data_IF_367311759596
#
_entry.id   IF_367311759596
#
_cell.length_a   1.000
_cell.length_b   1.000
_cell.length_c   1.000
_cell.angle_alpha   90.00
_cell.angle_beta   90.00
_cell.angle_gamma   90.00
#
_symmetry.space_group_name_H-M   'P 1'
#
loop_
_entity.id
_entity.type
_entity.pdbx_description
1 polymer ?
#
# COMPACT_ATOMS: atom_id res chain seq x y z
N UNK A 1 -9.79 -40.43 8.22
CA UNK A 1 -9.80 -40.07 9.54
C UNK A 1 -9.31 -38.72 9.31
N UNK A 2 -10.58 -37.58 10.13
CA UNK A 2 -10.28 -36.21 10.15
C UNK A 2 -10.01 -35.93 11.56
N UNK A 3 -8.69 -35.06 10.56
CA UNK A 3 -8.24 -34.26 12.13
C UNK A 3 -8.27 -32.80 12.08
N UNK A 4 -9.48 -32.70 12.72
CA UNK A 4 -10.14 -31.14 12.96
C UNK A 4 -8.94 -30.22 13.60
N UNK A 5 -8.94 -28.64 13.04
CA UNK A 5 -8.23 -27.67 13.61
C UNK A 5 -8.94 -27.27 14.91
N UNK A 6 -8.12 -26.37 15.41
CA UNK A 6 -8.77 -26.44 16.71
C UNK A 6 -9.87 -24.99 16.75
N UNK A 7 -11.07 -24.77 17.22
CA UNK A 7 -11.40 -23.33 17.30
C UNK A 7 -11.40 -21.99 17.80
N UNK A 8 -11.89 -21.12 16.95
CA UNK A 8 -11.42 -19.47 17.44
C UNK A 8 -11.67 -18.96 18.59
N UNK A 9 -11.62 -19.98 19.84
CA UNK A 9 -11.55 -19.43 20.88
C UNK A 9 -10.20 -18.89 21.46
N UNK A 10 -9.21 -19.61 21.06
CA UNK A 10 -8.22 -19.56 21.64
C UNK A 10 -7.04 -17.89 21.28
N UNK A 11 -7.95 -17.43 20.08
CA UNK A 11 -7.72 -16.21 19.74
C UNK A 11 -7.89 -15.17 20.88
N UNK A 12 -8.90 -14.92 21.50
CA UNK A 12 -9.64 -14.18 22.51
C UNK A 12 -8.84 -14.46 23.92
N UNK A 13 -8.40 -15.29 24.43
CA UNK A 13 -7.55 -15.87 25.56
C UNK A 13 -6.28 -14.91 25.29
N UNK A 14 -5.55 -14.97 24.10
CA UNK A 14 -4.04 -14.62 23.85
C UNK A 14 -4.36 -12.84 23.96
N UNK A 15 -5.89 -12.24 23.25
CA UNK A 15 -5.71 -10.29 23.44
C UNK A 15 -5.77 -10.59 24.98
N UNK A 16 -6.51 -11.23 25.21
CA UNK A 16 -7.18 -11.06 26.73
C UNK A 16 -5.89 -10.84 28.00
N UNK A 17 -5.10 -11.66 27.61
CA UNK A 17 -3.60 -12.02 28.76
C UNK A 17 -2.58 -11.28 27.58
N UNK A 18 -2.40 -10.51 26.15
CA UNK A 18 -1.92 -9.40 26.33
C UNK A 18 -2.23 -7.72 26.95
N UNK A 19 -3.37 -7.87 26.41
CA UNK A 19 -4.35 -6.50 27.37
C UNK A 19 -3.82 -6.37 28.95
N UNK A 20 -4.04 -7.48 29.57
CA UNK A 20 -3.66 -7.92 31.43
C UNK A 20 -2.22 -7.34 31.37
N UNK A 21 -1.08 -7.76 30.48
CA UNK A 21 0.50 -7.72 30.95
C UNK A 21 0.32 -5.96 30.79
N UNK A 22 -0.60 -5.46 29.23
CA UNK A 22 0.17 -3.50 29.16
C UNK A 22 -0.86 -3.00 30.41
N UNK A 23 -2.30 -3.15 30.68
CA UNK A 23 -2.46 -2.71 32.25
C UNK A 23 -1.98 -2.48 33.34
N UNK A 24 -0.88 -3.63 33.34
CA UNK A 24 0.25 -3.94 34.36
C UNK A 24 0.71 -3.01 34.58
N UNK A 25 1.60 -2.86 33.10
CA UNK A 25 2.44 -1.77 32.88
C UNK A 25 1.97 -0.39 33.35
N UNK A 26 0.74 -0.06 32.75
CA UNK A 26 0.23 1.14 33.04
C UNK A 26 -0.10 1.72 34.66
N UNK A 27 -0.54 0.66 35.14
CA UNK A 27 -0.56 0.51 36.69
C UNK A 27 0.84 1.36 37.05
N UNK A 28 1.47 0.28 37.24
CA UNK A 28 3.00 0.31 37.32
C UNK A 28 3.11 1.75 37.56
N UNK A 29 3.47 2.08 36.16
CA UNK A 29 3.67 3.45 35.54
C UNK A 29 3.40 4.49 36.10
N UNK A 30 1.59 4.41 36.22
CA UNK A 30 0.98 5.68 36.95
C UNK A 30 1.50 5.74 38.74
N UNK A 31 1.68 4.14 39.57
CA UNK A 31 2.39 4.34 40.31
C UNK A 31 3.53 4.92 40.78
N UNK A 32 4.57 4.84 39.85
CA UNK A 32 5.72 5.39 40.12
C UNK A 32 5.92 7.17 40.00
N UNK A 33 4.99 7.40 38.84
CA UNK A 33 4.53 9.23 38.57
C UNK A 33 3.80 9.51 40.23
N UNK A 34 2.99 8.81 40.84
CA UNK A 34 2.23 9.10 41.88
C UNK A 34 3.44 9.34 43.09
N UNK A 35 4.25 8.47 43.64
CA UNK A 35 5.49 8.67 44.00
C UNK A 35 6.86 9.55 43.90
N UNK A 36 6.69 9.78 42.55
CA UNK A 36 7.36 11.16 42.36
C UNK A 36 7.09 12.19 42.35
N UNK A 37 5.66 12.84 42.62
CA UNK A 37 5.05 13.63 43.29
C UNK A 37 5.30 13.89 44.50
N UNK A 38 5.36 12.98 45.35
CA UNK A 38 5.36 12.89 46.58
C UNK A 38 6.96 13.14 47.05
N UNK A 39 8.14 13.50 46.47
CA UNK A 39 8.91 13.35 46.91
C UNK A 39 9.71 14.94 46.35
N UNK A 40 9.29 16.30 46.40
CA UNK A 40 10.05 16.95 45.79
C UNK A 40 9.66 18.09 47.16
N UNK A 41 10.44 18.50 48.27
CA UNK A 41 10.79 19.50 49.35
C UNK A 41 10.26 20.91 48.54
N UNK A 42 10.13 22.02 49.62
CA UNK A 42 9.90 23.19 49.44
C UNK A 42 8.95 24.32 48.88
N UNK A 43 7.95 24.62 49.32
CA UNK A 43 7.84 26.47 49.49
C UNK A 43 7.42 26.59 48.38
N UNK A 44 5.89 27.44 48.11
CA UNK A 44 5.36 28.22 47.68
C UNK A 44 3.45 28.38 47.44
N UNK A 45 3.26 29.66 47.07
CA UNK A 45 1.92 29.74 47.53
C UNK A 45 0.54 29.25 46.90
N UNK A 46 -0.59 28.51 47.70
CA UNK A 46 -1.44 27.63 47.21
C UNK A 46 -2.12 28.36 46.28
N UNK A 47 -2.52 28.18 44.76
CA UNK A 47 -3.79 28.50 44.09
C UNK A 47 -4.88 27.87 44.71
N UNK A 48 -6.29 28.55 44.11
CA UNK A 48 -7.60 28.30 44.84
C UNK A 48 -8.00 26.80 44.10
N UNK A 49 -8.11 25.89 44.71
CA UNK A 49 -9.25 24.40 44.61
C UNK A 49 -10.08 25.06 43.50
N UNK A 50 -9.61 24.47 42.49
CA UNK A 50 -10.55 23.86 41.12
C UNK A 50 -11.07 22.65 41.68
N UNK A 51 -12.36 22.28 41.78
CA UNK A 51 -12.86 21.53 41.46
C UNK A 51 -12.79 20.47 40.96
N UNK A 52 -11.85 19.54 41.16
CA UNK A 52 -11.11 18.43 40.24
C UNK A 52 -12.46 16.99 39.88
N UNK A 53 -13.42 17.38 40.06
CA UNK A 53 -14.50 16.27 39.58
C UNK A 53 -15.00 16.33 38.28
N UNK A 54 -14.58 17.17 37.58
CA UNK A 54 -14.92 17.01 35.65
C UNK A 54 -13.98 17.46 34.60
N UNK A 55 -12.32 16.77 35.08
CA UNK A 55 -11.07 16.83 34.28
C UNK A 55 -10.22 15.85 34.12
N UNK A 56 -10.91 14.69 34.22
CA UNK A 56 -10.07 13.42 33.69
C UNK A 56 -10.40 13.46 32.40
N UNK A 57 -9.50 13.68 31.47
CA UNK A 57 -9.69 13.45 30.13
C UNK A 57 -9.53 11.86 30.11
N UNK A 58 -10.76 11.12 29.95
CA UNK A 58 -11.24 9.99 29.71
C UNK A 58 -10.69 9.81 28.44
N UNK A 59 -9.03 9.15 28.24
CA UNK A 59 -8.07 8.74 27.51
C UNK A 59 -9.31 7.47 26.97
N UNK A 60 -10.15 7.32 26.69
CA UNK A 60 -11.19 6.56 26.15
C UNK A 60 -10.02 4.85 25.84
N UNK A 61 -9.84 3.98 26.11
CA UNK A 61 -9.32 2.54 25.57
C UNK A 61 -9.39 2.76 23.63
N UNK A 62 -10.25 3.06 23.22
CA UNK A 62 -10.83 3.39 22.21
C UNK A 62 -9.76 4.59 21.40
N UNK A 63 -9.61 5.52 22.15
CA UNK A 63 -8.18 6.52 21.86
C UNK A 63 -7.04 6.24 21.63
N UNK A 64 -7.01 5.60 22.46
CA UNK A 64 -5.25 4.66 22.01
C UNK A 64 -5.46 3.53 21.43
N UNK A 65 -6.80 3.44 21.54
CA UNK A 65 -6.97 1.72 19.82
C UNK A 65 -6.78 2.42 18.49
N UNK A 66 -7.34 3.43 18.42
CA UNK A 66 -7.61 4.87 17.43
C UNK A 66 -6.06 5.02 16.82
N UNK A 67 -5.07 5.37 18.32
CA UNK A 67 -3.92 5.83 17.66
C UNK A 67 -2.65 4.79 17.24
N UNK A 68 -3.34 3.50 17.23
CA UNK A 68 -2.65 2.17 16.56
C UNK A 68 -3.39 1.81 15.20
N UNK A 69 -4.46 2.39 14.93
CA UNK A 69 -4.97 2.08 13.95
C UNK A 69 -4.06 2.72 12.62
N UNK A 70 -3.32 1.86 11.98
CA UNK A 70 -1.97 2.04 10.97
C UNK A 70 -2.68 3.06 10.36
N UNK A 71 -2.12 4.51 10.45
CA UNK A 71 -1.96 5.57 9.19
C UNK A 71 -1.29 5.01 8.26
N UNK A 72 -2.63 4.61 7.21
CA UNK A 72 -2.33 4.52 6.16
C UNK A 72 -1.28 5.38 5.16
N UNK A 73 -0.16 5.19 4.87
CA UNK A 73 1.27 6.13 5.24
C UNK A 73 2.13 5.06 3.96
N UNK A 74 3.06 5.98 3.30
CA UNK A 74 3.88 5.38 2.39
C UNK A 74 5.12 4.94 2.83
N UNK A 75 4.93 3.35 3.28
CA UNK A 75 6.20 2.95 3.82
C UNK A 75 7.59 2.84 2.89
N UNK A 76 8.07 3.01 3.46
CA UNK A 76 9.77 2.90 2.81
C UNK A 76 10.54 1.59 2.86
N UNK A 77 10.98 0.62 1.94
CA UNK A 77 11.31 -0.48 1.52
C UNK A 77 12.81 -0.28 0.79
N UNK A 78 13.51 -1.19 1.31
CA UNK A 78 14.38 -1.86 0.65
C UNK A 78 14.68 -2.77 -0.18
N UNK A 79 14.85 -4.02 -0.58
CA UNK A 79 14.88 -5.27 -1.30
C UNK A 79 16.96 -5.32 -1.46
N UNK A 80 17.29 -6.18 -0.41
CA UNK A 80 18.65 -6.72 -0.35
C UNK A 80 19.14 -5.16 -0.35
N UNK A 81 20.18 -4.40 -1.96
CA UNK A 81 20.59 -3.21 -1.58
C UNK A 81 19.69 -2.10 -2.64
N UNK A 82 18.95 -2.74 -3.39
CA UNK A 82 17.68 -2.25 -4.07
C UNK A 82 17.00 -1.41 -3.69
N UNK A 83 15.80 0.13 -4.13
CA UNK A 83 15.79 0.75 -3.96
C UNK A 83 14.49 0.99 -4.73
N UNK A 84 14.26 -0.74 -5.72
CA UNK A 84 13.69 -0.30 -6.63
C UNK A 84 12.36 -1.67 -6.38
N UNK A 85 11.64 -1.17 -5.66
CA UNK A 85 10.67 -2.05 -4.82
C UNK A 85 9.92 -2.66 -5.61
N UNK A 86 9.27 -2.18 -6.94
CA UNK A 86 8.08 -2.41 -8.02
C UNK A 86 9.12 -3.31 -8.58
N UNK A 87 10.63 -3.74 -8.66
CA UNK A 87 11.01 -4.99 -9.57
C UNK A 87 11.03 -5.90 -8.79
N UNK A 88 10.48 -6.02 -7.62
CA UNK A 88 10.92 -7.46 -6.84
C UNK A 88 9.37 -8.01 -6.67
N UNK A 89 8.14 -6.94 -6.31
CA UNK A 89 6.50 -6.95 -5.74
C UNK A 89 5.83 -6.16 -6.61
N UNK A 90 4.50 -7.01 -6.36
CA UNK A 90 3.51 -6.35 -7.43
C UNK A 90 2.22 -6.54 -6.55
N UNK A 91 1.88 -5.69 -6.22
CA UNK A 91 0.39 -5.21 -5.40
C UNK A 91 -0.77 -5.02 -6.36
N UNK A 92 -1.68 -5.32 -5.87
CA UNK A 92 -3.01 -5.09 -6.06
C UNK A 92 -4.51 -4.97 -5.17
N UNK A 93 -5.62 -5.07 -5.23
CA UNK A 93 -6.45 -4.79 -4.17
C UNK A 93 -6.59 -6.43 -3.88
N UNK A 94 -6.23 -7.39 -4.26
CA UNK A 94 -7.04 -8.37 -3.62
C UNK A 94 -5.15 -9.32 -3.77
N UNK A 95 -4.35 -9.35 -4.12
CA UNK A 95 -3.24 -10.13 -3.89
C UNK A 95 -1.57 -9.38 -3.60
N UNK A 96 -0.75 -9.71 -3.39
CA UNK A 96 0.12 -9.23 -3.40
C UNK A 96 1.32 -10.50 -3.92
N UNK A 97 1.97 -9.95 -4.76
CA UNK A 97 3.20 -11.08 -5.21
C UNK A 97 5.29 -10.20 -4.66
N UNK A 98 5.34 -11.26 -3.92
CA UNK A 98 6.65 -11.08 -4.08
C UNK A 98 7.79 -11.81 -4.11
N UNK A 99 9.03 -11.17 -4.66
CA UNK A 99 10.02 -12.39 -5.14
C UNK A 99 10.21 -13.37 -3.96
N UNK A 100 10.49 -14.13 -4.79
CA UNK A 100 11.28 -15.34 -3.35
C UNK A 100 13.07 -14.68 -2.70
N UNK A 101 13.27 -15.25 -1.99
CA UNK A 101 14.76 -15.19 -1.72
C UNK A 101 15.41 -13.75 -1.32
N UNK A 102 14.63 -12.74 -0.82
CA UNK A 102 14.40 -11.51 0.13
C UNK A 102 15.39 -11.73 1.63
N UNK A 103 15.45 -10.70 1.96
CA UNK A 103 15.80 -10.23 3.83
C UNK A 103 14.22 -10.28 4.37
N UNK A 104 14.31 -10.90 4.96
CA UNK A 104 12.98 -11.18 6.34
C UNK A 104 12.33 -9.94 6.63
N UNK A 105 13.28 -9.10 6.45
CA UNK A 105 12.84 -7.92 7.02
C UNK A 105 11.88 -6.76 5.41
N UNK A 106 12.17 -7.78 4.30
CA UNK A 106 11.30 -6.55 3.63
C UNK A 106 10.02 -7.84 3.42
N UNK A 107 9.91 -8.84 3.44
CA UNK A 107 8.23 -9.61 3.41
C UNK A 107 7.68 -9.04 4.96
N UNK A 108 8.46 -8.49 5.85
CA UNK A 108 7.87 -8.81 7.16
C UNK A 108 7.22 -7.02 7.23
N UNK A 109 7.21 -6.24 6.63
CA UNK A 109 6.93 -5.04 6.30
C UNK A 109 5.45 -5.01 5.72
N UNK A 110 5.82 -6.15 4.28
CA UNK A 110 4.48 -6.17 3.86
C UNK A 110 3.37 -7.12 3.95
N UNK A 111 3.64 -7.87 5.28
CA UNK A 111 2.70 -8.41 5.63
C UNK A 111 2.61 -7.64 6.82
N UNK A 112 3.21 -7.59 7.59
CA UNK A 112 2.48 -5.93 8.46
C UNK A 112 1.26 -5.06 8.33
N UNK A 113 1.55 -4.39 6.49
CA UNK A 113 0.96 -3.85 6.25
C UNK A 113 -0.12 -4.12 6.13
N UNK A 114 0.00 -5.37 5.13
CA UNK A 114 -0.87 -6.23 4.15
C UNK A 114 -1.73 -7.65 5.07
N UNK A 115 -1.26 -7.95 5.47
CA UNK A 115 -1.87 -9.30 5.82
C UNK A 115 -3.34 -9.57 6.58
N UNK A 116 -3.64 -8.53 7.12
CA UNK A 116 -5.20 -8.30 7.59
C UNK A 116 -6.59 -7.96 6.27
N UNK A 117 -5.99 -7.80 4.82
CA UNK A 117 -6.66 -7.63 4.07
C UNK A 117 -6.42 -8.34 2.71
N UNK A 118 -4.59 -8.84 2.33
CA UNK A 118 -4.42 -9.06 1.33
C UNK A 118 -3.66 -10.31 2.29
N UNK A 119 -3.70 -11.57 0.37
CA UNK A 119 -2.75 -12.44 0.80
C UNK A 119 -1.34 -12.50 0.14
N UNK A 120 -0.47 -12.18 1.04
CA UNK A 120 0.78 -12.15 0.76
C UNK A 120 1.76 -12.76 0.17
N UNK A 121 1.95 -13.72 -1.43
CA UNK A 121 2.68 -14.63 -1.85
C UNK A 121 4.14 -14.56 -2.21
N UNK A 122 4.83 -15.64 -2.08
CA UNK A 122 6.27 -15.60 -2.32
C UNK A 122 6.20 -16.45 -3.74
N UNK A 123 6.37 -15.77 -4.53
CA UNK A 123 7.29 -16.40 -5.87
C UNK A 123 8.14 -16.77 -6.74
N UNK A 124 8.24 -17.15 -7.52
CA UNK A 124 9.34 -17.12 -8.57
C UNK A 124 8.76 -16.74 -9.91
N UNK A 125 9.05 -16.24 -10.92
CA UNK A 125 8.72 -16.66 -12.29
C UNK A 125 9.69 -16.51 -13.12
N UNK A 126 9.48 -17.87 -14.21
CA UNK A 126 10.65 -17.83 -14.68
C UNK A 126 12.24 -18.36 -14.19
N UNK A 127 11.98 -18.64 -12.56
CA UNK A 127 13.71 -18.75 -12.27
C UNK A 127 14.13 -17.83 -11.80
N UNK A 128 13.39 -16.42 -11.45
CA UNK A 128 14.01 -15.15 -12.00
C UNK A 128 13.08 -14.32 -10.76
N UNK A 129 13.62 -13.42 -9.82
CA UNK A 129 13.13 -12.70 -8.70
C UNK A 129 12.46 -11.25 -9.10
N UNK A 130 12.61 -11.17 -10.47
CA UNK A 130 11.83 -9.67 -11.04
C UNK A 130 10.70 -9.61 -11.16
N UNK A 131 9.39 -10.09 -10.45
CA UNK A 131 8.38 -10.73 -10.66
C UNK A 131 7.51 -8.91 -10.79
N UNK A 132 7.41 -8.34 -10.04
CA UNK A 132 6.92 -7.15 -10.68
C UNK A 132 7.23 -6.72 -12.16
N UNK A 133 8.12 -7.15 -12.54
CA UNK A 133 8.24 -6.62 -14.44
C UNK A 133 7.83 -7.27 -14.54
N UNK A 134 7.95 -8.73 -14.87
CA UNK A 134 7.33 -9.87 -15.63
C UNK A 134 5.73 -10.18 -15.66
N UNK A 135 5.25 -9.40 -14.25
CA UNK A 135 3.86 -10.33 -14.06
C UNK A 135 3.12 -8.72 -14.41
N UNK A 136 1.69 -8.80 -14.55
CA UNK A 136 0.73 -7.49 -14.51
C UNK A 136 -0.41 -8.55 -13.71
N UNK A 137 -1.34 -7.54 -13.02
CA UNK A 137 -2.31 -8.28 -12.80
C UNK A 137 -3.18 -7.05 -11.90
N UNK A 138 -4.56 -7.15 -11.30
CA UNK A 138 -5.29 -6.08 -11.32
C UNK A 138 -6.28 -7.53 -10.19
N UNK A 139 -7.56 -7.24 -9.85
CA UNK A 139 -8.28 -7.83 -8.52
C UNK A 139 -8.54 -9.21 -9.29
N UNK A 140 -8.72 -9.18 -10.59
CA UNK A 140 -9.49 -9.88 -11.60
C UNK A 140 -8.88 -11.46 -12.12
N UNK A 141 -7.55 -10.46 -12.16
CA UNK A 141 -6.59 -11.51 -13.02
C UNK A 141 -5.28 -11.50 -12.82
N UNK A 142 -4.38 -12.16 -13.67
CA UNK A 142 -3.00 -12.12 -13.25
C UNK A 142 -2.41 -12.49 -14.27
N UNK A 143 -1.60 -12.33 -14.93
CA UNK A 143 -0.85 -12.27 -16.50
C UNK A 143 0.97 -12.58 -16.05
N UNK A 144 1.36 -13.81 -16.84
CA UNK A 144 2.40 -13.98 -16.27
C UNK A 144 3.13 -14.24 -17.87
N UNK A 145 4.39 -14.32 -17.85
CA UNK A 145 4.93 -14.84 -19.36
C UNK A 145 4.99 -15.93 -19.77
N UNK A 146 5.15 -16.46 -20.90
CA UNK A 146 5.15 -17.82 -21.21
C UNK A 146 6.31 -18.51 -20.48
N UNK A 147 7.30 -17.86 -20.16
CA UNK A 147 8.76 -18.89 -19.26
C UNK A 147 8.72 -18.84 -18.17
N UNK A 148 7.40 -19.13 -17.60
CA UNK A 148 7.02 -19.43 -16.30
C UNK A 148 6.61 -20.47 -16.18
N UNK A 149 7.58 -21.44 -14.86
CA UNK A 149 7.21 -22.56 -15.33
C UNK A 149 6.03 -23.69 -14.59
N UNK A 150 5.84 -24.89 -14.98
CA UNK A 150 3.91 -25.72 -14.24
C UNK A 150 3.87 -25.48 -12.65
N UNK A 151 5.43 -25.52 -12.10
CA UNK A 151 5.56 -25.86 -10.95
C UNK A 151 5.33 -24.05 -10.17
N UNK A 152 5.86 -23.15 -10.64
CA UNK A 152 5.51 -21.46 -10.56
C UNK A 152 4.19 -21.15 -10.55
N UNK A 153 3.11 -21.53 -11.84
CA UNK A 153 2.41 -21.50 -12.26
C UNK A 153 1.42 -22.13 -11.11
N UNK A 154 1.40 -23.38 -10.65
CA UNK A 154 0.15 -24.41 -9.83
C UNK A 154 0.26 -23.79 -8.37
N UNK A 155 2.03 -22.92 -7.78
CA UNK A 155 2.32 -22.58 -6.43
C UNK A 155 1.31 -21.21 -6.71
N UNK A 156 1.23 -20.19 -7.30
CA UNK A 156 0.05 -19.46 -7.77
C UNK A 156 -0.91 -19.53 -7.62
N UNK A 157 -1.28 -20.33 -8.24
CA UNK A 157 -3.00 -20.63 -8.35
C UNK A 157 -3.46 -20.64 -7.14
N UNK A 158 -2.89 -22.16 -6.19
CA UNK A 158 -2.84 -22.56 -5.18
C UNK A 158 -2.91 -21.39 -4.26
N UNK A 159 -2.02 -20.51 -4.04
CA UNK A 159 -1.86 -19.53 -2.96
C UNK A 159 -2.93 -18.13 -3.90
N UNK A 160 -3.43 -18.09 -4.61
CA UNK A 160 -4.45 -16.71 -4.90
C UNK A 160 -5.77 -17.26 -4.55
N UNK A 161 -6.37 -16.30 -4.50
CA UNK A 161 -8.28 -16.52 -4.22
C UNK A 161 -8.47 -16.83 -5.76
N UNK A 162 -9.84 -17.66 -5.49
CA UNK A 162 -10.39 -18.35 -6.55
C UNK A 162 -11.19 -17.70 -7.72
N UNK A 163 -11.29 -16.25 -7.04
CA UNK A 163 -11.84 -15.15 -7.93
C UNK A 163 -10.71 -14.23 -9.19
N UNK A 164 -9.40 -14.89 -9.25
CA UNK A 164 -8.27 -14.53 -9.89
C UNK A 164 -7.81 -15.29 -11.04
N UNK A 165 -7.92 -15.11 -12.13
CA UNK A 165 -7.90 -15.89 -13.12
C UNK A 165 -6.20 -15.68 -13.69
N UNK A 166 -5.17 -16.67 -13.82
CA UNK A 166 -3.67 -17.03 -14.20
C UNK A 166 -3.83 -17.54 -15.14
N UNK A 167 -3.63 -16.29 -15.92
CA UNK A 167 -2.95 -16.54 -17.38
C UNK A 167 -1.72 -16.87 -17.67
N UNK A 168 -1.35 -17.75 -19.12
CA UNK A 168 -0.05 -17.44 -19.80
C UNK A 168 -0.22 -16.41 -21.31
N UNK A 169 0.60 -15.54 -20.97
CA UNK A 169 0.68 -15.05 -22.43
C UNK A 169 2.70 -14.84 -23.16
N UNK A 170 2.10 -15.10 -24.30
CA UNK A 170 3.53 -15.18 -25.05
C UNK A 170 3.68 -13.43 -25.83
N UNK A 171 4.72 -13.11 -25.05
CA UNK A 171 4.91 -11.61 -25.86
C UNK A 171 6.83 -11.34 -25.87
N UNK A 172 6.97 -11.20 -27.13
CA UNK A 172 8.12 -10.88 -27.96
C UNK A 172 9.14 -9.56 -27.26
N UNK A 173 8.46 -8.67 -27.02
CA UNK A 173 8.91 -7.48 -27.72
C UNK A 173 9.53 -6.83 -25.65
N UNK A 174 8.38 -7.53 -24.76
CA UNK A 174 9.59 -7.35 -23.96
C UNK A 174 8.69 -7.50 -22.56
N UNK A 175 9.10 -7.33 -21.17
CA UNK A 175 8.85 -8.36 -20.02
C UNK A 175 7.14 -7.63 -20.19
N UNK A 176 6.29 -8.09 -19.58
CA UNK A 176 5.07 -7.69 -19.42
C UNK A 176 4.34 -6.26 -18.82
N UNK A 177 5.23 -6.44 -17.38
CA UNK A 177 4.86 -5.30 -16.50
C UNK A 177 5.77 -3.87 -16.70
N UNK A 178 6.43 -4.15 -17.66
CA UNK A 178 7.01 -3.20 -18.19
C UNK A 178 6.28 -2.34 -19.76
N UNK A 179 5.34 -2.98 -20.08
CA UNK A 179 4.65 -2.98 -21.55
C UNK A 179 2.94 -2.24 -21.18
N UNK A 180 2.79 -3.01 -20.03
CA UNK A 180 1.29 -2.62 -19.13
C UNK A 180 1.36 -2.28 -18.29
N UNK A 181 0.39 -1.27 -17.81
CA UNK A 181 0.12 -0.45 -16.57
C UNK A 181 -1.31 -0.77 -16.82
N UNK A 182 -1.98 -1.41 -15.52
CA UNK A 182 -3.20 -1.42 -15.44
C UNK A 182 -4.19 -1.40 -14.08
N UNK A 183 -5.31 -0.70 -13.93
CA UNK A 183 -6.08 -0.64 -12.76
C UNK A 183 -7.28 -1.39 -13.28
N UNK A 184 -8.12 -1.63 -12.41
CA UNK A 184 -9.27 -2.37 -12.21
C UNK A 184 -10.47 -2.18 -13.16
N UNK A 185 -9.73 -1.55 -14.13
CA UNK A 185 -11.21 -0.37 -15.00
C UNK A 185 -10.38 -0.78 -15.99
N UNK A 186 -9.15 -0.06 -16.24
CA UNK A 186 -8.22 0.71 -17.79
C UNK A 186 -7.13 -0.36 -17.21
N UNK A 187 -6.47 -0.18 -19.01
CA UNK A 187 -5.27 -0.73 -18.81
C UNK A 187 -4.72 0.07 -20.24
N UNK A 188 -3.49 0.53 -19.95
CA UNK A 188 -2.46 1.40 -20.68
C UNK A 188 -0.97 -0.01 -21.34
N UNK A 189 -1.46 0.27 -22.53
CA UNK A 189 -0.31 -0.75 -23.13
C UNK A 189 0.64 -0.10 -24.28
N UNK A 190 1.69 -1.01 -24.52
CA UNK A 190 2.98 -0.38 -25.30
C UNK A 190 1.82 -0.45 -26.94
N UNK A 191 2.56 0.98 -27.33
CA UNK A 191 2.09 1.21 -29.00
C UNK A 191 1.66 -0.15 -30.05
N UNK A 192 3.11 -0.40 -29.94
CA UNK A 192 3.53 -1.83 -30.79
C UNK A 192 2.97 -3.86 -30.30
N UNK A 193 2.33 -3.58 -29.24
CA UNK A 193 1.73 -4.62 -28.75
C UNK A 193 0.77 -5.58 -29.71
N UNK A 194 1.44 -6.71 -29.81
CA UNK A 194 0.36 -7.39 -30.79
C UNK A 194 -1.29 -7.78 -30.17
N UNK A 195 -1.97 -7.46 -31.00
CA UNK A 195 -3.83 -7.51 -30.92
C UNK A 195 -4.10 -8.50 -30.43
N UNK A 196 -3.32 -9.93 -30.35
CA UNK A 196 -4.25 -10.89 -29.63
C UNK A 196 -3.48 -10.98 -28.32
N UNK A 197 -2.17 -10.71 -27.87
CA UNK A 197 -1.88 -9.78 -26.22
C UNK A 197 -2.56 -8.90 -25.98
N UNK A 198 -3.16 -7.83 -26.50
CA UNK A 198 -4.56 -7.15 -26.15
C UNK A 198 -5.96 -7.68 -25.53
N UNK A 199 -6.44 -8.71 -26.64
CA UNK A 199 -7.45 -8.96 -26.63
C UNK A 199 -8.05 -10.12 -24.91
N UNK A 200 -6.47 -10.95 -25.05
CA UNK A 200 -5.58 -11.34 -23.65
C UNK A 200 -6.26 -10.55 -22.60
N UNK A 201 -5.56 -9.43 -22.69
CA UNK A 201 -5.25 -8.94 -21.41
C UNK A 201 -6.93 -7.96 -21.13
N UNK A 202 -7.51 -7.51 -22.25
CA UNK A 202 -8.75 -7.23 -22.05
C UNK A 202 -9.84 -8.27 -21.55
N UNK A 203 -9.78 -9.54 -21.52
CA UNK A 203 -10.43 -10.78 -21.55
C UNK A 203 -9.92 -10.85 -19.72
N UNK A 204 -8.64 -11.13 -19.29
CA UNK A 204 -8.13 -11.75 -18.07
C UNK A 204 -8.34 -10.60 -17.49
N UNK A 205 -7.44 -9.33 -17.34
CA UNK A 205 -8.53 -8.51 -16.54
C UNK A 205 -9.62 -8.00 -16.85
N UNK A 206 -10.21 -8.14 -17.38
CA UNK A 206 -11.57 -7.30 -17.56
C UNK A 206 -11.72 -5.75 -17.34
N UNK A 207 -10.74 -5.15 -18.70
CA UNK A 207 -10.31 -3.89 -18.50
C UNK A 207 -10.52 -3.37 -20.20
N UNK A 208 -10.54 -1.90 -20.32
CA UNK A 208 -10.74 -1.66 -21.50
C UNK A 208 -8.79 -0.93 -21.18
N UNK A 209 -8.85 -1.22 -22.69
CA UNK A 209 -7.32 -1.93 -23.17
C UNK A 209 -6.96 0.06 -24.17
N UNK A 210 -5.65 0.87 -23.87
CA UNK A 210 -5.38 1.30 -24.51
C UNK A 210 -4.68 1.58 -25.23
N UNK A 211 -3.87 1.99 -26.77
CA UNK A 211 -2.07 1.51 -26.38
C UNK A 211 -1.69 3.26 -26.54
N UNK A 212 -0.74 3.80 -25.88
CA UNK A 212 -0.37 5.34 -25.55
C UNK A 212 1.17 4.68 -25.30
N UNK A 213 1.54 6.45 -24.94
CA UNK A 213 2.96 6.89 -24.74
C UNK A 213 2.77 7.63 -24.01
N UNK A 214 3.64 7.39 -22.47
CA UNK A 214 4.11 8.26 -21.84
C UNK A 214 5.63 9.36 -21.90
N UNK A 215 5.39 10.34 -22.20
CA UNK A 215 6.22 11.44 -22.24
C UNK A 215 7.58 10.81 -23.54
N UNK A 216 6.83 10.34 -24.66
CA UNK A 216 7.57 9.90 -26.06
C UNK A 216 8.07 8.31 -25.85
N UNK A 217 7.83 7.76 -24.34
CA UNK A 217 8.56 6.49 -24.11
C UNK A 217 7.12 5.50 -24.19
N UNK A 218 7.26 4.31 -24.84
CA UNK A 218 6.38 3.40 -25.49
C UNK A 218 5.89 2.52 -23.89
N UNK A 219 7.17 2.27 -23.23
CA UNK A 219 6.99 1.64 -21.69
C UNK A 219 6.27 1.81 -20.91
N UNK A 220 5.04 2.19 -20.91
CA UNK A 220 3.62 2.67 -19.82
C UNK A 220 4.44 2.30 -18.60
N UNK A 221 4.53 0.99 -18.26
CA UNK A 221 4.84 -0.08 -17.18
C UNK A 221 5.84 0.69 -16.02
N UNK A 222 6.98 1.23 -16.83
CA UNK A 222 8.31 1.58 -16.10
C UNK A 222 8.12 3.06 -15.97
N UNK A 223 7.21 3.95 -16.51
CA UNK A 223 7.52 5.38 -16.78
C UNK A 223 6.01 5.68 -16.28
N UNK A 224 5.14 4.52 -15.52
CA UNK A 224 3.65 5.02 -14.68
C UNK A 224 3.74 4.44 -14.11
N UNK A 225 3.00 4.76 -12.75
CA UNK A 225 2.10 4.07 -11.81
C UNK A 225 1.01 4.46 -11.65
N UNK A 226 -0.39 3.63 -11.81
CA UNK A 226 -1.47 3.49 -11.71
C UNK A 226 -2.34 3.02 -10.74
N UNK A 227 -3.58 3.42 -9.90
CA UNK A 227 -4.40 2.46 -9.21
C UNK A 227 -5.60 3.42 -9.55
N UNK A 228 -6.78 3.01 -9.10
CA UNK A 228 -7.98 3.50 -8.81
C UNK A 228 -7.75 4.86 -8.67
N UNK A 229 -7.67 5.42 -7.58
CA UNK A 229 -8.07 6.51 -7.50
C UNK A 229 -6.89 8.01 -7.31
N UNK A 230 -5.96 7.58 -8.15
CA UNK A 230 -5.02 8.23 -8.66
C UNK A 230 -3.60 7.53 -9.41
N UNK A 231 -2.96 8.13 -10.29
CA UNK A 231 -1.59 7.65 -11.05
C UNK A 231 -0.61 9.38 -11.08
N UNK A 232 0.89 8.47 -10.69
CA UNK A 232 1.78 9.00 -11.21
C UNK A 232 2.41 9.08 -12.91
N UNK A 233 2.80 10.05 -13.40
CA UNK A 233 3.73 9.31 -14.35
C UNK A 233 5.45 10.23 -14.89
N UNK A 234 5.72 10.14 -15.61
CA UNK A 234 7.21 10.63 -15.86
C UNK A 234 7.28 12.06 -15.61
N UNK A 235 8.20 12.46 -14.87
CA UNK A 235 8.24 14.19 -15.03
C UNK A 235 8.35 14.78 -16.32
N UNK A 236 8.89 14.53 -17.54
CA UNK A 236 9.08 14.91 -18.46
C UNK A 236 7.68 14.94 -19.43
N UNK A 237 6.43 14.73 -18.54
CA UNK A 237 5.36 14.58 -19.85
C UNK A 237 4.75 15.95 -19.63
N UNK A 238 3.93 16.51 -20.86
CA UNK A 238 4.09 17.51 -21.04
C UNK A 238 2.34 17.97 -20.42
N UNK A 239 1.62 19.25 -20.23
CA UNK A 239 0.67 19.41 -19.38
C UNK A 239 -0.10 18.48 -20.23
N UNK A 240 0.02 19.02 -21.81
CA UNK A 240 -1.52 18.66 -23.13
C UNK A 240 -1.51 16.89 -22.49
N UNK A 241 0.06 16.08 -22.83
CA UNK A 241 -0.65 14.67 -22.37
C UNK A 241 -0.70 14.18 -21.05
N UNK A 242 -0.61 15.32 -20.01
CA UNK A 242 -0.81 15.07 -18.72
C UNK A 242 -2.44 14.88 -18.86
N UNK A 243 -3.11 15.86 -19.21
CA UNK A 243 -4.92 16.37 -19.19
C UNK A 243 -5.40 15.24 -20.21
N UNK A 244 -5.31 14.80 -21.27
CA UNK A 244 -5.53 13.78 -22.25
C UNK A 244 -5.20 12.40 -21.24
N UNK A 245 -4.23 12.11 -21.21
CA UNK A 245 -4.35 10.53 -20.22
C UNK A 245 -5.41 10.88 -18.94
N UNK A 246 -5.37 11.95 -17.88
CA UNK A 246 -6.30 12.09 -17.05
C UNK A 246 -7.80 11.65 -17.83
N UNK A 247 -8.05 12.66 -18.47
CA UNK A 247 -9.71 12.38 -19.55
C UNK A 247 -9.95 10.36 -20.09
N UNK A 248 -8.66 10.30 -19.90
CA UNK A 248 -9.03 8.82 -20.99
C UNK A 248 -9.10 7.88 -19.28
N UNK A 249 -8.15 7.90 -18.48
CA UNK A 249 -8.05 7.19 -17.58
C UNK A 249 -9.08 7.60 -16.34
N UNK A 250 -9.78 8.67 -16.19
CA UNK A 250 -10.85 9.27 -15.22
C UNK A 250 -10.39 9.20 -13.91
N UNK A 251 -9.18 9.53 -14.16
CA UNK A 251 -8.00 9.39 -12.83
C UNK A 251 -7.47 10.76 -12.19
N UNK A 252 -7.07 11.17 -11.40
CA UNK A 252 -5.84 12.31 -11.70
C UNK A 252 -4.46 11.78 -11.81
N UNK A 253 -3.97 12.70 -12.22
CA UNK A 253 -2.53 12.11 -12.79
C UNK A 253 -1.66 13.46 -12.30
N UNK A 254 -0.16 13.30 -11.88
CA UNK A 254 0.50 14.27 -11.66
C UNK A 254 1.91 13.69 -12.19
N UNK A 255 2.68 14.21 -12.44
CA UNK A 255 4.37 13.72 -13.02
C UNK A 255 5.04 14.15 -11.69
N UNK A 256 5.52 13.57 -11.59
CA UNK A 256 7.03 13.23 -10.03
C UNK A 256 7.70 12.50 -10.09
N UNK A 257 8.54 12.22 -9.80
CA UNK A 257 9.90 11.35 -9.21
C UNK A 257 10.03 10.29 -7.92
N UNK A 258 10.63 9.48 -7.92
CA UNK A 258 10.41 8.45 -6.55
C UNK A 258 12.07 8.42 -6.38
N UNK A 259 12.53 7.59 -5.41
CA UNK A 259 14.33 7.39 -5.03
C UNK A 259 15.24 8.69 -5.62
N UNK A 260 14.66 9.74 -4.78
CA UNK A 260 15.74 11.01 -4.98
C UNK A 260 15.91 11.35 -6.09
N UNK A 261 14.75 11.53 -7.32
CA UNK A 261 14.85 12.00 -8.60
C UNK A 261 14.88 10.42 -9.79
N UNK A 262 14.70 9.44 -9.15
CA UNK A 262 14.59 8.90 -10.77
C UNK A 262 13.05 8.76 -11.42
N UNK A 263 13.20 8.64 -12.59
CA UNK A 263 11.99 9.20 -13.57
C UNK A 263 11.37 7.60 -13.76
N UNK A 264 11.93 6.27 -13.06
CA UNK A 264 11.29 5.22 -13.22
C UNK A 264 10.48 4.82 -12.24
N UNK A 265 9.09 5.20 -12.32
CA UNK A 265 7.87 5.30 -11.40
C UNK A 265 7.84 4.09 -11.33
N UNK A 266 7.59 2.87 -11.99
CA UNK A 266 7.35 1.03 -11.67
C UNK A 266 8.04 0.47 -11.50
N UNK A 267 9.42 1.41 -11.23
CA UNK A 267 10.57 0.34 -10.36
C UNK A 267 10.28 0.89 -8.94
N UNK A 268 10.05 2.18 -8.57
CA UNK A 268 10.35 2.20 -7.43
C UNK A 268 9.74 2.75 -6.25
N UNK A 269 7.64 2.55 -7.01
CA UNK A 269 6.53 2.49 -6.09
C UNK A 269 5.59 1.51 -6.34
N UNK A 270 5.26 1.12 -5.56
CA UNK A 270 4.30 -0.26 -5.86
C UNK A 270 2.72 0.44 -4.80
N UNK A 271 1.75 0.81 -5.11
CA UNK A 271 0.70 1.08 -4.14
C UNK A 271 -0.74 0.73 -4.21
N UNK A 272 -1.69 0.22 -3.96
CA UNK A 272 -2.82 -0.08 -3.99
C UNK A 272 -3.71 1.08 -3.42
N UNK A 273 -5.26 1.04 -3.47
CA UNK A 273 -5.93 1.86 -3.04
C UNK A 273 -5.94 2.18 -1.25
N UNK A 274 -5.07 1.83 -0.58
CA UNK A 274 -4.65 2.47 0.96
C UNK A 274 -3.48 1.91 1.42
N UNK A 275 -2.81 1.90 0.66
CA UNK A 275 -1.26 1.37 1.09
C UNK A 275 -0.24 1.50 0.43
N UNK A 276 1.03 2.19 0.01
CA UNK A 276 1.60 2.39 -0.79
C UNK A 276 3.69 1.93 -0.01
N UNK A 277 4.57 1.73 -1.25
CA UNK A 277 5.15 1.26 -1.15
C UNK A 277 6.42 1.63 -1.55
N UNK A 278 7.28 2.85 -1.19
CA UNK A 278 8.51 3.06 -1.71
C UNK A 278 9.61 2.97 -1.64
N UNK A 279 11.09 3.09 -2.48
CA UNK A 279 12.15 2.81 -2.05
C UNK A 279 12.65 3.74 -0.92
N UNK A 280 13.91 2.93 -0.43
CA UNK A 280 14.35 3.90 0.90
C UNK A 280 15.12 5.32 0.81
N UNK A 281 15.35 5.46 -0.51
CA UNK A 281 15.91 6.46 -0.89
C UNK A 281 14.77 7.86 -1.55
N UNK A 282 13.93 7.51 -1.27
CA UNK A 282 12.75 8.29 -1.69
C UNK A 282 12.51 9.61 -0.48
N UNK A 283 12.31 10.58 -1.03
CA UNK A 283 12.28 12.10 -0.10
C UNK A 283 10.80 12.34 0.52
N UNK A 284 10.92 12.91 1.96
CA UNK A 284 9.48 13.10 2.47
C UNK A 284 8.76 13.98 1.54
N UNK A 285 9.19 14.84 0.32
CA UNK A 285 8.74 15.80 -0.33
C UNK A 285 7.88 14.81 -1.59
N UNK A 286 8.36 13.82 -2.27
CA UNK A 286 8.29 12.72 -3.40
C UNK A 286 7.03 12.06 -2.47
N UNK A 287 7.63 11.38 -1.60
CA UNK A 287 6.14 10.44 -0.34
C UNK A 287 4.96 11.65 -0.53
N UNK A 288 5.00 12.82 0.16
CA UNK A 288 3.28 13.57 0.00
C UNK A 288 2.65 13.53 -1.09
N UNK A 289 3.87 13.61 -2.23
CA UNK A 289 3.30 13.85 -3.54
C UNK A 289 2.53 12.58 -3.69
N UNK A 290 3.23 11.54 -3.73
CA UNK A 290 2.78 9.94 -3.42
C UNK A 290 1.39 9.72 -2.65
N UNK A 291 1.43 10.24 -1.32
CA UNK A 291 0.42 10.21 -0.60
C UNK A 291 -0.83 10.60 -1.08
N UNK A 292 -0.50 12.05 -1.13
CA UNK A 292 -1.78 12.93 -1.89
C UNK A 292 -2.91 12.54 -3.21
N UNK A 293 -1.52 11.54 -4.12
CA UNK A 293 -2.49 11.67 -5.36
C UNK A 293 -2.96 10.14 -5.07
N UNK A 294 -2.43 9.19 -4.21
CA UNK A 294 -3.46 8.09 -4.15
C UNK A 294 -3.95 7.92 -2.85
N UNK A 295 -4.24 9.17 -2.32
CA UNK A 295 -5.60 9.23 -1.25
C UNK A 295 -5.44 8.59 0.00
N UNK A 296 -4.29 8.37 0.45
CA UNK A 296 -3.47 7.51 1.62
C UNK A 296 -4.24 7.77 2.84
N UNK A 297 -4.11 9.36 2.74
CA UNK A 297 -4.45 10.03 4.07
C UNK A 297 -5.83 10.12 4.26
N UNK A 298 -7.03 9.66 3.70
CA UNK A 298 -8.30 9.82 3.94
C UNK A 298 -9.10 8.97 4.85
N UNK A 299 -8.58 8.32 5.93
CA UNK A 299 -8.76 7.73 7.02
C UNK A 299 -8.54 8.64 8.02
N UNK A 300 -8.08 10.10 8.12
CA UNK A 300 -8.36 10.85 8.69
C UNK A 300 -10.54 11.43 8.26
N UNK A 301 -11.38 11.41 8.92
CA UNK A 301 -12.46 11.34 8.46
C UNK A 301 -12.63 12.69 8.55
N UNK A 302 -12.86 13.41 7.38
CA UNK A 302 -12.69 14.58 6.74
C UNK A 302 -14.12 15.99 7.73
N UNK A 303 -14.78 14.62 8.32
CA UNK A 303 -16.14 15.11 8.97
C UNK A 303 -15.33 15.81 10.63
N UNK A 304 -14.48 15.27 11.08
CA UNK A 304 -13.69 15.60 12.44
C UNK A 304 -13.27 16.92 12.57
N UNK A 305 -12.89 17.12 11.13
CA UNK A 305 -11.84 18.64 10.84
C UNK A 305 -13.31 19.76 10.44
N UNK A 306 -13.84 19.11 9.41
CA UNK A 306 -15.46 19.93 9.63
C UNK A 306 -16.14 19.83 10.93
N UNK A 307 -16.16 19.14 11.62
CA UNK A 307 -17.04 18.72 12.88
C UNK A 307 -16.19 20.45 13.88
N UNK A 308 -15.35 19.66 13.98
CA UNK A 308 -13.87 20.91 14.69
C UNK A 308 -14.31 22.12 14.18
N UNK A 309 -14.20 22.49 12.90
CA UNK A 309 -14.44 23.65 12.52
C UNK A 309 -15.53 24.44 12.77
N UNK A 310 -16.75 24.02 12.55
CA UNK A 310 -18.29 24.03 13.29
C UNK A 310 -18.48 24.13 14.30
N UNK A 311 -17.72 23.44 15.54
CA UNK A 311 -17.60 23.18 16.85
C UNK A 311 -17.05 25.08 17.45
N UNK A 312 -15.88 25.40 16.51
CA UNK A 312 -15.76 26.24 16.83
C UNK A 312 -16.07 27.68 16.69
N UNK A 313 -16.69 27.55 15.16
CA UNK A 313 -17.38 28.91 14.73
C UNK A 313 -18.39 29.47 15.76
N UNK A 314 -19.30 28.35 16.00
CA UNK A 314 -20.54 28.03 16.96
C UNK A 314 -19.76 28.91 18.81
N UNK A 315 -18.65 28.30 18.93
CA UNK A 315 -18.49 28.60 19.72
C UNK A 315 -17.91 30.56 20.27
N UNK A 316 -17.76 31.01 18.63
CA UNK A 316 -17.45 32.56 18.90
C UNK A 316 -18.32 33.59 18.20
N UNK A 317 -19.51 32.74 17.99
CA UNK A 317 -20.72 33.07 18.18
C UNK A 317 -21.79 33.94 19.33
#
# INVERSE_FOLDING_TARGET
MCLSLPPRSKRRWYMRLFAWRWLLIAVQWKRELTLRAKRSPIGGPTPPLMDIKNTAPLLNIKTAGLLFWGSSMATRLQFENSNEIGVFSRLTNSYCLTALGGSENFYSIFEQELADHIPVIHASVAGCRFIGRVTIGNKRGLLVPSTTTDQELQHIRNSLPDAVVVQRVEERLSALGNCIVANDHVALVHTDLDRETEEIVADVLGVEVFRQTIAGNALVGSYSYITNQGGMVHPKTTVEDLEELSSLLQIPLVAGTVNRGSDVLGAGLVANDWAAFCGLDTTSTEISVVESIFKLQDNMPVNVVKTLRTSLIDSLA
#
